data_IF_327748210187
#
_entry.id   IF_327748210187
#
_cell.length_a   1.000
_cell.length_b   1.000
_cell.length_c   1.000
_cell.angle_alpha   90.00
_cell.angle_beta   90.00
_cell.angle_gamma   90.00
#
_symmetry.space_group_name_H-M   'P 1'
#
loop_
_entity.id
_entity.type
_entity.pdbx_description
1 polymer ?
#
# COMPACT_ATOMS: atom_id res chain seq x y z
N UNK A 1 -9.44 1.97 14.37
CA UNK A 1 -8.15 2.52 13.32
C UNK A 1 -8.41 2.48 12.04
N UNK A 2 -9.12 1.36 11.25
CA UNK A 2 -9.29 1.17 10.10
C UNK A 2 -10.41 2.61 9.31
N UNK A 3 -10.67 2.97 10.01
CA UNK A 3 -11.69 3.97 9.48
C UNK A 3 -10.83 5.64 9.42
N UNK A 4 -10.11 5.75 10.30
CA UNK A 4 -9.08 6.96 10.26
C UNK A 4 -8.26 7.07 9.32
N UNK A 5 -7.56 5.54 9.01
CA UNK A 5 -6.83 5.37 7.71
C UNK A 5 -7.64 5.59 7.11
N UNK A 6 -8.43 5.04 6.50
CA UNK A 6 -9.53 4.88 5.05
C UNK A 6 -9.83 6.74 4.88
N UNK A 7 -9.88 7.59 5.86
CA UNK A 7 -9.86 9.01 6.02
C UNK A 7 -8.61 9.60 5.40
N UNK A 8 -7.37 9.36 6.21
CA UNK A 8 -6.06 9.90 5.82
C UNK A 8 -5.66 9.31 4.64
N UNK A 9 -5.61 8.14 3.85
CA UNK A 9 -5.46 7.89 2.59
C UNK A 9 -6.57 8.09 1.44
N UNK A 10 -7.58 8.32 1.77
CA UNK A 10 -9.07 8.56 0.79
C UNK A 10 -8.14 9.72 -0.02
N UNK A 11 -7.61 10.82 -0.07
CA UNK A 11 -7.24 11.70 -1.07
C UNK A 11 -5.90 11.13 -1.80
N UNK A 12 -5.31 10.09 -1.49
CA UNK A 12 -4.19 9.14 -2.48
C UNK A 12 -4.86 7.96 -3.30
N UNK A 13 -5.78 7.43 -2.66
CA UNK A 13 -6.60 6.60 -3.35
C UNK A 13 -7.27 7.59 -4.62
N UNK A 14 -8.06 8.42 -4.04
CA UNK A 14 -8.69 9.07 -5.18
C UNK A 14 -7.59 9.48 -6.03
N UNK A 15 -6.37 10.01 -5.58
CA UNK A 15 -5.41 10.52 -7.14
C UNK A 15 -5.25 9.09 -8.20
N UNK A 16 -4.75 7.92 -7.49
CA UNK A 16 -4.65 6.77 -8.28
C UNK A 16 -5.69 6.16 -8.87
N UNK A 17 -7.08 7.23 -9.13
CA UNK A 17 -8.39 6.79 -9.53
C UNK A 17 -8.96 6.15 -9.37
N UNK A 18 -9.48 5.59 -7.82
CA UNK A 18 -10.56 4.88 -7.08
C UNK A 18 -11.45 6.34 -7.21
N UNK A 19 -12.64 5.23 -8.25
CA UNK A 19 -13.99 5.51 -7.80
C UNK A 19 -14.55 6.25 -6.49
N UNK A 20 -14.84 7.68 -6.68
CA UNK A 20 -15.08 8.39 -5.07
C UNK A 20 -16.37 7.35 -3.58
N UNK A 21 -17.27 6.92 -4.46
CA UNK A 21 -17.82 5.64 -3.46
C UNK A 21 -16.47 4.93 -2.80
N UNK A 22 -15.56 4.50 -3.23
CA UNK A 22 -14.73 2.97 -2.75
C UNK A 22 -13.30 4.09 -1.96
N UNK A 23 -13.10 5.00 -2.19
CA UNK A 23 -11.68 6.01 -1.67
C UNK A 23 -11.52 5.55 -0.34
N UNK A 24 -12.78 5.55 0.68
CA UNK A 24 -12.20 5.71 2.24
C UNK A 24 -12.21 4.02 2.32
N UNK A 25 -12.49 3.04 1.74
CA UNK A 25 -12.21 1.50 1.43
C UNK A 25 -11.21 1.03 0.82
N UNK A 26 -10.73 1.42 -0.06
CA UNK A 26 -9.35 1.60 -0.49
C UNK A 26 -7.96 2.68 0.41
N UNK A 27 -8.68 3.81 1.10
CA UNK A 27 -7.82 4.18 1.87
C UNK A 27 -7.02 3.39 3.13
N UNK A 28 -8.70 2.69 3.57
CA UNK A 28 -7.94 1.92 4.62
C UNK A 28 -7.47 0.72 4.52
N UNK A 29 -7.25 -0.05 3.23
CA UNK A 29 -6.29 -1.23 2.58
C UNK A 29 -4.78 -0.57 2.86
N UNK A 30 -4.29 0.99 2.11
CA UNK A 30 -3.65 1.48 1.47
C UNK A 30 -2.64 1.62 3.08
N UNK A 31 -3.41 2.18 4.18
CA UNK A 31 -3.11 2.79 5.37
C UNK A 31 -2.93 1.27 6.70
N UNK A 32 -3.40 0.15 5.81
CA UNK A 32 -3.43 -1.18 6.97
C UNK A 32 -2.08 -1.89 6.22
N UNK A 33 -1.89 -1.66 4.76
CA UNK A 33 -0.61 -2.00 3.92
C UNK A 33 0.80 -1.62 4.92
N UNK A 34 0.90 0.02 4.33
CA UNK A 34 1.79 1.24 5.13
C UNK A 34 2.17 0.75 6.88
N UNK A 35 1.49 0.63 8.14
CA UNK A 35 1.34 0.30 9.09
C UNK A 35 1.24 -1.36 9.97
N UNK A 36 0.85 -1.77 8.74
CA UNK A 36 1.43 -3.55 9.12
C UNK A 36 1.63 -4.03 8.31
N UNK A 37 1.26 -4.79 7.28
CA UNK A 37 1.99 -4.93 5.79
C UNK A 37 0.76 -5.10 5.19
N UNK A 38 1.82 -5.87 3.50
CA UNK A 38 0.48 -6.07 2.44
C UNK A 38 -0.38 -7.67 2.93
N UNK A 39 -0.02 -8.64 3.51
CA UNK A 39 -0.46 -9.86 3.86
C UNK A 39 -1.95 -9.45 4.58
N UNK A 40 -1.75 -8.49 5.61
CA UNK A 40 -2.98 -7.87 6.57
C UNK A 40 -3.77 -7.36 5.28
N UNK A 41 -3.53 -5.96 4.44
CA UNK A 41 -4.20 -5.37 3.76
C UNK A 41 -5.22 -6.35 3.20
N UNK A 42 -4.42 -7.46 2.15
CA UNK A 42 -5.49 -8.93 1.30
C UNK A 42 -5.85 -9.56 1.98
N UNK A 43 -5.61 -9.45 3.41
CA UNK A 43 -6.82 -10.34 3.86
C UNK A 43 -8.01 -9.60 4.03
N UNK A 44 -8.08 -8.48 4.30
CA UNK A 44 -9.17 -7.27 4.97
C UNK A 44 -9.50 -6.65 2.95
N UNK A 45 -8.91 -6.63 2.40
CA UNK A 45 -9.64 -6.54 0.63
C UNK A 45 -10.59 -7.51 0.36
N UNK A 46 -9.89 -9.61 0.64
CA UNK A 46 -10.81 -10.36 0.96
C UNK A 46 -12.18 -10.25 1.35
N UNK A 47 -11.75 -9.55 2.77
CA UNK A 47 -13.23 -9.76 3.49
C UNK A 47 -14.09 -8.71 3.11
N UNK A 48 -13.39 -7.01 2.36
CA UNK A 48 -14.28 -6.18 2.03
C UNK A 48 -14.90 -6.43 0.13
N UNK A 49 -14.11 -7.00 -0.18
CA UNK A 49 -14.52 -7.81 -1.91
C UNK A 49 -15.87 -8.55 -1.19
N UNK A 50 -15.83 -9.80 -0.65
CA UNK A 50 -17.13 -10.67 0.05
C UNK A 50 -18.33 -10.28 0.49
N UNK A 51 -18.04 -8.97 1.74
CA UNK A 51 -19.26 -8.11 2.11
C UNK A 51 -19.85 -6.94 0.79
N UNK A 52 -19.79 -6.94 -0.22
CA UNK A 52 -20.18 -6.07 -1.17
C UNK A 52 -19.89 -4.51 -0.69
N UNK A 53 -18.69 -4.60 -0.23
CA UNK A 53 -18.83 -3.16 -0.05
C UNK A 53 -17.83 -2.15 -1.25
N UNK A 54 -17.01 -2.76 -1.98
CA UNK A 54 -16.81 -2.08 -3.14
C UNK A 54 -17.84 -2.10 -3.87
N UNK A 55 -17.75 -0.90 -4.38
CA UNK A 55 -19.28 -0.30 -5.52
C UNK A 55 -18.59 -0.76 -7.12
N UNK A 56 -17.60 -0.82 -7.31
CA UNK A 56 -17.02 -1.54 -8.91
C UNK A 56 -15.82 -2.31 -8.49
N UNK A 57 -15.63 -3.47 -10.08
CA UNK A 57 -14.30 -3.73 -10.48
C UNK A 57 -13.07 -3.28 -10.19
N UNK A 58 -13.21 -2.39 -10.95
CA UNK A 58 -11.72 -1.30 -11.00
C UNK A 58 -11.34 -0.58 -9.73
N UNK A 59 -11.91 -0.31 -8.69
CA UNK A 59 -11.51 -0.51 -7.28
C UNK A 59 -11.10 -1.19 -6.52
N UNK A 60 -11.65 -2.62 -7.01
CA UNK A 60 -10.61 -3.82 -6.55
C UNK A 60 -9.67 -4.23 -7.23
N UNK A 61 -9.30 -4.28 -8.05
CA UNK A 61 -8.22 -4.27 -8.98
C UNK A 61 -7.50 -3.10 -8.94
N UNK A 62 -7.58 -1.38 -8.78
CA UNK A 62 -6.81 -0.76 -8.50
C UNK A 62 -6.06 -1.06 -7.37
N UNK A 63 -7.35 -1.81 -6.23
CA UNK A 63 -6.96 -1.80 -4.59
C UNK A 63 -5.76 -2.94 -4.81
N UNK A 64 -5.92 -4.08 -5.36
CA UNK A 64 -4.80 -5.44 -5.46
C UNK A 64 -3.52 -5.03 -5.73
N UNK A 65 -3.56 -4.18 -6.97
CA UNK A 65 -2.04 -3.78 -7.66
C UNK A 65 -1.45 -2.52 -6.81
N UNK A 66 -2.09 -1.53 -6.03
CA UNK A 66 -1.35 -0.60 -4.85
C UNK A 66 -1.10 -0.99 -3.84
N UNK A 67 -1.87 -2.65 -3.23
CA UNK A 67 -1.13 -3.33 -2.17
C UNK A 67 0.19 -4.24 -2.66
N UNK A 68 0.83 -4.55 -4.17
CA UNK A 68 1.26 -5.41 -4.29
C UNK A 68 2.78 -4.55 -4.46
N UNK A 69 3.29 -4.86 -3.18
CA UNK A 69 4.88 -4.67 -2.66
C UNK A 69 5.14 -4.16 -1.03
N UNK A 70 6.13 -5.19 -0.95
CA UNK A 70 6.77 -4.73 0.93
C UNK A 70 7.11 -3.34 1.35
N UNK A 71 6.39 -2.62 1.03
CA UNK A 71 6.99 -1.35 1.27
C UNK A 71 5.86 -0.79 2.24
N UNK A 72 6.65 -0.98 3.50
CA UNK A 72 5.82 -0.58 4.94
C UNK A 72 7.14 -0.77 6.17
N UNK A 73 6.22 0.20 7.22
CA UNK A 73 7.62 0.29 8.08
C UNK A 73 8.13 -1.42 8.96
N UNK A 74 7.77 -2.18 9.03
CA UNK A 74 8.52 -3.43 8.95
C UNK A 74 9.59 -3.68 8.29
N UNK A 75 9.42 -3.38 6.74
CA UNK A 75 10.16 -3.94 5.62
C UNK A 75 11.58 -2.89 5.89
N UNK A 76 11.78 -1.48 6.81
CA UNK A 76 12.77 -0.99 6.57
C UNK A 76 13.69 -1.57 7.96
N UNK A 77 13.20 -2.75 8.82
CA UNK A 77 13.66 -3.63 9.47
C UNK A 77 14.35 -4.24 9.34
N UNK A 78 13.31 -5.29 8.06
CA UNK A 78 13.78 -6.31 7.23
C UNK A 78 15.02 -6.00 6.50
N UNK A 79 15.38 -4.99 5.52
CA UNK A 79 16.09 -4.44 4.56
C UNK A 79 17.56 -4.13 5.58
N UNK A 80 17.62 -3.40 6.99
CA UNK A 80 18.43 -2.88 7.88
C UNK A 80 19.03 -4.07 8.49
N UNK A 81 18.42 -5.25 8.70
CA UNK A 81 18.93 -6.47 9.04
C UNK A 81 19.41 -7.62 7.85
N UNK A 82 18.41 -7.50 6.90
CA UNK A 82 19.41 -8.51 5.82
C UNK A 82 20.32 -8.27 4.78
N UNK A 83 20.22 -6.74 4.47
CA UNK A 83 21.63 -5.98 4.01
C UNK A 83 22.46 -5.46 4.87
N UNK A 84 22.42 -5.38 6.01
CA UNK A 84 22.79 -5.49 6.93
C UNK A 84 23.98 -6.69 7.58
N UNK A 85 23.43 -7.59 7.04
CA UNK A 85 24.27 -8.68 7.51
C UNK A 85 25.24 -9.31 6.36
N UNK A 86 24.79 -8.63 5.03
CA UNK A 86 25.60 -8.53 4.12
C UNK A 86 26.65 -7.56 3.79
N UNK A 87 26.51 -6.35 4.38
CA UNK A 87 27.28 -5.39 4.26
C UNK A 87 27.15 -4.59 5.64
N UNK A 88 27.75 -4.97 6.76
CA UNK A 88 27.70 -4.18 8.22
C UNK A 88 27.81 -2.36 8.27
N UNK A 89 28.91 -2.03 7.51
CA UNK A 89 29.07 -0.89 7.24
C UNK A 89 28.03 -0.20 6.16
N UNK A 90 27.18 -0.52 5.83
CA UNK A 90 25.73 -0.02 5.03
C UNK A 90 24.58 -0.05 6.29
N UNK A 91 24.24 -0.47 7.33
CA UNK A 91 23.61 -0.27 8.05
C UNK A 91 22.96 1.26 8.47
N UNK A 92 24.00 2.31 8.74
CA UNK A 92 23.52 3.25 9.05
C UNK A 92 22.82 4.16 7.76
N UNK A 93 23.39 3.88 6.74
CA UNK A 93 22.77 4.72 5.62
C UNK A 93 21.55 3.47 5.07
N UNK A 94 21.33 2.51 5.75
CA UNK A 94 19.64 2.04 5.21
C UNK A 94 18.88 2.52 6.32
N UNK A 95 19.25 2.69 7.12
CA UNK A 95 18.46 3.22 8.06
C UNK A 95 18.01 4.73 8.09
N UNK A 96 19.18 5.53 7.35
CA UNK A 96 19.28 7.12 7.28
C UNK A 96 18.15 7.20 5.73
N UNK A 97 18.00 5.90 5.15
CA UNK A 97 17.13 5.78 3.51
C UNK A 97 16.08 5.39 3.68
N UNK A 98 15.61 4.48 4.76
CA UNK A 98 14.58 3.65 5.18
C UNK A 98 13.29 4.45 5.08
N UNK A 99 13.06 5.35 5.41
CA UNK A 99 11.83 5.99 5.38
C UNK A 99 11.03 6.58 3.68
N UNK A 100 12.65 6.88 3.45
CA UNK A 100 12.71 7.42 1.55
C UNK A 100 12.36 6.15 0.83
N UNK A 101 13.18 5.21 1.35
CA UNK A 101 12.93 4.22 0.01
C UNK A 101 11.46 3.33 0.11
N UNK A 102 10.72 3.44 1.75
CA UNK A 102 9.68 3.00 1.78
C UNK A 102 8.33 4.07 0.80
N UNK A 103 8.93 5.21 1.40
CA UNK A 103 7.99 5.98 -0.38
C UNK A 103 7.71 6.17 -1.54
N UNK A 104 9.61 5.76 -1.95
CA UNK A 104 9.55 5.59 -3.20
C UNK A 104 9.03 4.05 -3.85
N UNK A 105 9.11 2.61 -3.06
CA UNK A 105 8.32 1.76 -2.99
C UNK A 105 6.66 1.86 -3.09
N UNK A 106 6.37 2.47 -2.06
CA UNK A 106 5.11 2.88 -2.35
C UNK A 106 4.40 3.70 -3.75
N UNK A 107 4.75 4.73 -3.76
CA UNK A 107 5.12 5.73 -5.49
C UNK A 107 5.23 4.44 -6.19
N UNK A 108 5.87 3.51 -6.40
CA UNK A 108 5.82 2.82 -7.31
C UNK A 108 4.97 1.72 -7.56
N UNK A 109 4.23 1.12 -6.46
CA UNK A 109 3.22 0.44 -6.26
C UNK A 109 1.84 1.08 -6.73
N UNK A 110 1.61 2.40 -6.57
CA UNK A 110 0.81 3.42 -6.62
C UNK A 110 0.16 3.89 -8.10
N UNK A 111 2.07 4.17 -8.59
CA UNK A 111 2.19 4.27 -10.09
C UNK A 111 1.34 3.08 -11.00
N UNK A 112 1.40 1.37 -10.54
CA UNK A 112 1.43 0.60 -11.26
C UNK A 112 -0.32 0.60 -10.98
N UNK A 113 -0.69 0.65 -10.09
CA UNK A 113 -2.07 0.42 -9.94
C UNK A 113 -2.94 1.50 -10.41
N UNK A 114 -2.21 2.48 -10.49
CA UNK A 114 -2.61 3.40 -11.52
C UNK A 114 -2.89 3.36 -13.26
N UNK A 115 -2.05 2.60 -13.76
CA UNK A 115 -1.60 2.23 -14.84
C UNK A 115 -2.57 1.02 -14.85
N UNK A 116 -2.94 -0.05 -13.97
CA UNK A 116 -4.36 -0.80 -14.37
C UNK A 116 -5.38 -0.59 -14.22
N UNK A 117 -5.70 0.40 -13.20
CA UNK A 117 -6.97 1.07 -13.18
C UNK A 117 -7.06 1.99 -15.05
N UNK A 118 -6.20 2.37 -15.52
CA UNK A 118 -6.21 3.38 -17.05
C UNK A 118 -6.62 1.99 -18.08
N UNK A 119 -5.87 0.66 -17.31
CA UNK A 119 -6.42 -0.21 -18.60
C UNK A 119 -7.78 -1.10 -18.26
N UNK A 120 -7.61 -1.05 -17.17
CA UNK A 120 -9.45 -1.77 -17.01
C UNK A 120 -10.35 -0.58 -16.20
N UNK A 121 -11.47 -0.41 -17.24
CA UNK A 121 -12.43 0.64 -17.09
C UNK A 121 -13.73 0.45 -16.16
#
# INVERSE_FOLDING_TARGET
LQYILGNLFAPVAWIIGVPAADIVTVGQLLGEKTILNEFFAYASLSDLKNSGLFTSNRSIVIATYSLCGFANFASIGIQIGGIGGLAPSQQSNLAKFGIKALIGGTVAALMTATIAGMLIG
#
